data_IF_771616847296
#
_entry.id   IF_771616847296
#
_cell.length_a   1.000
_cell.length_b   1.000
_cell.length_c   1.000
_cell.angle_alpha   90.00
_cell.angle_beta   90.00
_cell.angle_gamma   90.00
#
_symmetry.space_group_name_H-M   'P 1'
#
loop_
_entity.id
_entity.type
_entity.pdbx_description
1 polymer ?
#
# COMPACT_ATOMS: atom_id res chain seq x y z
N UNK A 1 -26.44 26.86 48.69
CA UNK A 1 -25.57 25.89 48.15
C UNK A 1 -26.23 25.39 47.62
N UNK A 2 -25.96 25.86 46.04
CA UNK A 2 -26.14 25.48 44.19
C UNK A 2 -25.15 24.99 43.75
N UNK A 3 -25.18 23.91 43.73
CA UNK A 3 -23.98 22.71 42.80
C UNK A 3 -24.50 23.06 41.17
N UNK A 4 -23.70 23.81 40.99
CA UNK A 4 -23.57 24.15 39.39
C UNK A 4 -22.79 22.80 38.41
N UNK A 5 -23.26 21.57 38.32
CA UNK A 5 -23.22 20.95 37.09
C UNK A 5 -22.74 21.65 35.82
N UNK A 6 -21.35 21.46 36.00
CA UNK A 6 -21.15 21.93 34.03
C UNK A 6 -20.88 20.49 33.29
N UNK A 7 -21.92 20.70 32.82
CA UNK A 7 -22.48 19.89 31.51
C UNK A 7 -20.43 19.96 30.39
N UNK A 8 -20.10 19.21 30.42
CA UNK A 8 -19.42 18.77 29.46
C UNK A 8 -19.78 18.73 27.99
N UNK A 9 -19.77 19.73 27.45
CA UNK A 9 -20.32 19.73 25.91
C UNK A 9 -19.28 19.00 25.14
N UNK A 10 -19.02 17.48 25.03
CA UNK A 10 -18.33 17.09 23.78
C UNK A 10 -19.14 17.70 22.79
N UNK A 11 -18.33 18.58 21.87
CA UNK A 11 -18.58 18.97 20.46
C UNK A 11 -18.42 17.84 19.74
N UNK A 12 -18.96 16.98 19.36
CA UNK A 12 -19.15 15.95 18.34
C UNK A 12 -18.62 16.90 16.79
N UNK A 13 -17.87 16.66 16.56
CA UNK A 13 -16.98 17.34 15.33
C UNK A 13 -17.82 16.45 14.39
N UNK A 14 -18.47 17.38 13.48
CA UNK A 14 -19.12 16.59 12.43
C UNK A 14 -18.18 16.42 11.66
N UNK A 15 -18.74 14.76 11.40
CA UNK A 15 -17.90 14.10 10.46
C UNK A 15 -18.37 14.68 9.07
N UNK A 16 -17.15 15.43 8.20
CA UNK A 16 -17.32 15.49 6.98
C UNK A 16 -15.87 15.04 6.09
N UNK A 17 -16.78 14.34 4.70
CA UNK A 17 -16.27 13.84 3.94
C UNK A 17 -16.59 14.63 2.66
N UNK A 18 -15.34 14.05 1.56
CA UNK A 18 -15.44 14.48 -0.05
C UNK A 18 -16.70 14.28 -0.54
N UNK A 19 -18.09 12.86 -0.15
CA UNK A 19 -18.49 13.47 -0.71
C UNK A 19 -19.80 12.73 0.29
N UNK A 20 -20.59 13.40 1.19
CA UNK A 20 -21.61 13.27 2.30
C UNK A 20 -22.20 11.79 1.54
N UNK A 21 -22.42 11.22 2.95
CA UNK A 21 -22.58 9.79 3.37
C UNK A 21 -21.70 8.86 2.56
N UNK A 22 -20.43 8.96 2.29
CA UNK A 22 -19.40 7.92 2.00
C UNK A 22 -18.17 8.07 2.53
N UNK A 23 -18.03 7.14 2.41
CA UNK A 23 -16.10 6.97 2.89
C UNK A 23 -15.58 6.36 1.63
N UNK A 24 -14.90 7.58 0.89
CA UNK A 24 -13.90 7.27 -0.01
C UNK A 24 -12.78 6.75 0.16
N UNK A 25 -12.09 5.77 -0.59
CA UNK A 25 -10.98 4.73 -0.03
C UNK A 25 -10.79 4.63 -1.23
N UNK A 26 -9.09 5.51 -1.54
CA UNK A 26 -8.12 4.94 -2.42
C UNK A 26 -7.32 3.81 -1.90
N UNK A 27 -7.08 3.05 -2.89
CA UNK A 27 -5.90 2.00 -2.65
C UNK A 27 -5.37 1.42 -4.02
N UNK A 28 -4.48 0.28 -4.28
CA UNK A 28 -4.28 -0.55 -5.41
C UNK A 28 -4.03 -1.68 -5.48
N UNK A 29 -5.73 -2.59 -5.50
CA UNK A 29 -5.73 -3.58 -5.38
C UNK A 29 -5.23 -4.71 -6.27
N UNK A 30 -3.92 -5.05 -5.97
CA UNK A 30 -3.50 -5.64 -6.44
C UNK A 30 -1.84 -6.32 -5.44
N UNK A 31 -2.26 -6.16 -4.14
CA UNK A 31 -1.14 -6.22 -3.16
C UNK A 31 -1.74 -7.06 -2.27
N UNK A 32 -1.87 -8.63 -2.24
CA UNK A 32 -2.31 -9.29 -1.61
C UNK A 32 -1.50 -9.57 -0.44
N UNK A 33 -1.67 -9.75 1.00
CA UNK A 33 -3.06 -10.01 1.74
C UNK A 33 -3.88 -9.17 1.88
N UNK A 34 -3.36 -7.42 1.42
CA UNK A 34 -3.57 -6.62 1.89
C UNK A 34 -4.80 -5.84 1.47
N UNK A 35 -4.76 -5.75 0.01
CA UNK A 35 -5.99 -5.46 -0.85
C UNK A 35 -6.14 -5.96 -2.49
N UNK A 36 -7.16 -6.85 -2.97
CA UNK A 36 -7.10 -7.51 -4.15
C UNK A 36 -8.04 -7.38 -4.52
N UNK A 37 -8.23 -7.72 -5.67
CA UNK A 37 -9.18 -7.58 -6.86
C UNK A 37 -9.48 -9.84 -7.13
N UNK A 38 -10.75 -9.87 -6.95
CA UNK A 38 -11.08 -11.26 -6.99
C UNK A 38 -11.52 -11.79 -8.47
N UNK A 39 -11.54 -12.60 -8.77
CA UNK A 39 -11.92 -13.27 -10.16
C UNK A 39 -13.03 -12.63 -10.32
N UNK A 40 -14.22 -12.72 -9.56
CA UNK A 40 -15.72 -11.77 -9.80
C UNK A 40 -15.67 -10.68 -10.00
N UNK A 41 -14.44 -9.84 -9.74
CA UNK A 41 -13.94 -8.88 -9.84
C UNK A 41 -14.37 -7.86 -8.34
N UNK A 42 -14.43 -8.68 -7.14
CA UNK A 42 -14.74 -7.90 -6.22
C UNK A 42 -13.58 -7.31 -5.31
N UNK A 43 -13.34 -6.14 -4.13
CA UNK A 43 -12.62 -6.18 -3.29
C UNK A 43 -12.49 -7.12 -2.14
N UNK A 44 -11.02 -7.94 -1.89
CA UNK A 44 -11.00 -8.39 -0.37
C UNK A 44 -9.88 -8.37 0.08
N UNK A 45 -9.89 -8.41 0.91
CA UNK A 45 -8.27 -8.41 1.70
C UNK A 45 -8.36 -7.34 3.21
N UNK A 46 -7.13 -7.53 3.66
CA UNK A 46 -6.91 -6.87 5.39
C UNK A 46 -7.43 -5.60 5.36
N UNK A 47 -7.28 -4.35 4.46
CA UNK A 47 -7.20 -3.22 3.94
C UNK A 47 -8.71 -3.13 3.43
N UNK A 48 -8.81 -3.49 2.87
CA UNK A 48 -10.42 -3.95 2.73
C UNK A 48 -11.52 -4.24 3.76
N UNK A 49 -11.54 -5.06 4.49
CA UNK A 49 -12.24 -5.53 5.06
C UNK A 49 -11.97 -4.66 6.36
N UNK A 50 -10.80 -3.88 6.95
CA UNK A 50 -10.59 -2.82 7.70
C UNK A 50 -11.44 -1.72 7.36
N UNK A 51 -11.14 -1.38 6.15
CA UNK A 51 -12.01 -0.06 5.82
C UNK A 51 -13.37 0.01 5.80
N UNK A 52 -14.10 -1.53 5.28
CA UNK A 52 -15.59 -1.58 5.61
C UNK A 52 -16.35 -1.84 7.02
N UNK A 53 -15.17 -1.89 7.61
CA UNK A 53 -15.31 -1.59 9.34
C UNK A 53 -15.85 -0.34 10.09
N UNK A 54 -14.75 0.26 9.38
CA UNK A 54 -14.57 1.63 9.41
C UNK A 54 -15.80 2.58 8.93
N UNK A 55 -16.35 2.58 7.84
CA UNK A 55 -17.32 2.79 7.06
C UNK A 55 -18.58 2.51 8.00
N UNK A 56 -18.83 1.31 8.09
CA UNK A 56 -20.27 0.54 9.02
C UNK A 56 -19.93 1.50 10.19
N UNK A 57 -18.86 1.62 11.58
CA UNK A 57 -18.60 2.40 12.58
C UNK A 57 -18.71 3.88 12.02
N UNK A 58 -18.69 4.10 11.43
CA UNK A 58 -18.89 5.95 11.09
C UNK A 58 -20.34 6.09 10.32
N UNK A 59 -21.21 5.06 9.69
CA UNK A 59 -22.92 5.11 9.45
C UNK A 59 -22.44 5.62 8.26
N UNK A 60 -21.08 5.05 7.56
CA UNK A 60 -21.10 5.77 6.00
C UNK A 60 -21.11 4.77 5.26
N UNK A 61 -21.00 4.96 3.68
CA UNK A 61 -21.33 3.97 2.61
C UNK A 61 -19.26 3.54 1.85
N UNK A 62 -18.89 2.87 2.22
CA UNK A 62 -17.67 2.26 2.00
C UNK A 62 -17.42 2.47 0.28
N UNK A 63 -16.79 3.36 -0.31
CA UNK A 63 -16.71 3.50 -1.77
C UNK A 63 -14.99 3.41 -2.24
N UNK A 64 -15.17 2.35 -2.87
CA UNK A 64 -13.25 1.98 -3.27
C UNK A 64 -13.04 2.08 -4.09
N UNK A 65 -11.76 3.05 -4.49
CA UNK A 65 -11.49 3.56 -5.67
C UNK A 65 -9.94 2.86 -6.09
N UNK A 66 -9.78 2.29 -6.90
CA UNK A 66 -8.94 1.26 -7.25
C UNK A 66 -7.55 1.93 -8.27
N UNK A 67 -6.96 2.18 -8.44
CA UNK A 67 -5.51 2.85 -8.92
C UNK A 67 -4.32 2.49 -8.72
N UNK A 68 -3.15 3.18 -9.45
CA UNK A 68 -1.89 2.87 -8.98
C UNK A 68 -1.48 3.47 -7.90
N UNK A 69 -0.42 2.83 -7.03
CA UNK A 69 -0.41 3.04 -5.94
C UNK A 69 0.24 4.79 -5.69
N UNK A 70 0.57 5.44 -6.81
CA UNK A 70 1.34 6.81 -6.43
C UNK A 70 0.15 7.18 -6.72
N UNK A 71 -0.97 7.36 -7.53
CA UNK A 71 -2.49 7.84 -8.00
C UNK A 71 -3.23 7.81 -6.43
N UNK A 72 -3.04 6.57 -5.84
CA UNK A 72 -3.72 6.57 -4.73
C UNK A 72 -3.41 7.39 -3.33
N UNK A 73 -2.15 7.36 -2.92
CA UNK A 73 -1.56 8.56 -2.26
C UNK A 73 -1.90 10.16 -2.98
N UNK A 74 -1.97 10.30 -4.08
CA UNK A 74 -2.24 11.28 -4.96
C UNK A 74 -3.54 11.77 -4.30
N UNK A 75 -4.67 10.58 -4.49
CA UNK A 75 -5.66 11.66 -4.54
C UNK A 75 -6.59 11.70 -3.09
N UNK A 76 -5.80 11.36 -1.82
CA UNK A 76 -6.21 11.86 -0.44
C UNK A 76 -5.21 13.11 -0.28
N UNK A 77 -4.27 13.34 -1.24
CA UNK A 77 -3.44 14.91 -1.19
C UNK A 77 -4.56 16.07 -1.49
N UNK A 78 -4.70 15.44 -2.79
CA UNK A 78 -5.82 16.60 -3.70
C UNK A 78 -7.35 16.30 -2.79
N UNK A 79 -7.76 15.71 -1.71
CA UNK A 79 -8.84 15.58 -1.15
C UNK A 79 -10.00 14.97 -1.87
N UNK A 80 -9.51 14.23 -3.38
CA UNK A 80 -10.64 13.47 -3.57
C UNK A 80 -10.72 12.14 -3.21
N UNK A 81 -9.96 11.09 -1.68
CA UNK A 81 -10.61 10.25 -1.22
C UNK A 81 -10.28 10.56 -0.04
N UNK A 82 -11.25 9.95 0.84
CA UNK A 82 -10.92 10.52 2.23
C UNK A 82 -9.99 9.77 3.17
N UNK A 83 -9.87 8.70 2.92
CA UNK A 83 -8.42 7.96 2.76
C UNK A 83 -7.72 7.12 1.94
N UNK A 84 -6.30 6.48 2.33
CA UNK A 84 -5.96 5.39 1.78
C UNK A 84 -5.60 4.51 2.59
N UNK A 85 -6.17 3.09 2.01
CA UNK A 85 -4.99 2.00 2.35
C UNK A 85 -4.99 1.11 1.11
N UNK A 86 -3.59 0.74 1.47
CA UNK A 86 -2.70 0.51 0.56
C UNK A 86 -1.49 0.04 1.18
N UNK A 87 -1.15 -0.91 2.15
CA UNK A 87 -0.01 -0.89 2.89
C UNK A 87 0.93 -0.13 2.98
N UNK A 88 0.60 0.98 3.17
CA UNK A 88 1.13 2.83 3.24
C UNK A 88 1.95 2.55 4.13
N UNK A 89 3.68 2.46 4.10
CA UNK A 89 4.71 2.82 5.24
C UNK A 89 4.37 4.50 5.51
N UNK A 90 4.55 4.83 6.86
CA UNK A 90 5.05 5.78 7.35
C UNK A 90 6.13 6.69 7.51
N UNK A 91 6.45 7.59 6.39
CA UNK A 91 7.71 8.02 6.25
C UNK A 91 7.32 9.86 6.89
N UNK A 92 8.47 10.48 6.68
CA UNK A 92 8.53 12.03 6.98
C UNK A 92 8.07 12.73 6.06
N UNK A 93 8.73 11.88 4.46
CA UNK A 93 8.30 12.73 3.59
C UNK A 93 6.51 12.64 3.30
N UNK A 94 6.01 11.52 3.53
CA UNK A 94 4.30 11.20 3.89
C UNK A 94 3.67 11.87 4.81
N UNK A 95 4.00 11.86 5.76
CA UNK A 95 3.75 12.80 7.06
C UNK A 95 3.35 14.24 6.80
N UNK A 96 4.29 14.94 6.15
CA UNK A 96 4.59 15.93 5.80
C UNK A 96 3.15 16.78 4.51
N UNK A 97 2.68 15.86 3.78
CA UNK A 97 1.79 15.61 3.39
C UNK A 97 0.33 14.93 3.69
N UNK A 98 0.13 14.27 4.47
CA UNK A 98 -0.93 13.19 5.04
C UNK A 98 -1.00 13.37 6.33
N UNK A 99 -2.03 12.88 7.14
CA UNK A 99 -1.65 12.30 8.25
C UNK A 99 -1.81 10.39 8.14
N UNK A 100 -1.20 9.93 9.57
CA UNK A 100 -1.60 8.63 9.45
C UNK A 100 -2.07 8.30 10.95
N UNK A 101 -2.96 7.39 10.30
CA UNK A 101 -3.34 6.10 12.01
C UNK A 101 -2.25 5.83 12.68
N UNK A 102 -2.83 5.13 13.69
CA UNK A 102 -1.53 3.77 14.46
C UNK A 102 -1.33 2.63 13.21
N UNK A 103 -0.04 2.71 13.80
CA UNK A 103 0.31 1.43 12.48
C UNK A 103 -0.45 0.00 13.12
N UNK A 104 -0.49 -0.79 12.53
CA UNK A 104 -1.84 -2.36 12.13
C UNK A 104 -0.86 -3.37 11.37
N UNK A 105 0.44 -2.73 10.63
CA UNK A 105 0.61 -4.19 10.58
C UNK A 105 2.69 -3.15 10.26
N UNK A 106 3.57 -4.25 10.55
CA UNK A 106 4.85 -4.24 9.52
C UNK A 106 5.23 -4.27 8.73
N UNK A 107 5.66 -3.34 7.87
CA UNK A 107 6.28 -4.11 6.46
C UNK A 107 7.70 -4.51 6.70
N UNK A 108 8.13 -5.62 5.87
CA UNK A 108 9.79 -5.89 6.15
C UNK A 108 10.28 -5.66 4.31
N UNK A 109 10.65 -5.20 3.72
CA UNK A 109 11.22 -5.69 2.20
C UNK A 109 11.73 -6.67 2.48
N UNK A 110 11.37 -7.73 1.10
CA UNK A 110 11.80 -8.79 0.66
C UNK A 110 12.57 -8.64 -0.77
N UNK A 111 13.36 -10.02 -1.01
CA UNK A 111 14.36 -9.87 -2.14
C UNK A 111 13.57 -11.20 -3.36
N UNK A 112 12.89 -11.23 -4.29
CA UNK A 112 12.43 -12.72 -4.71
C UNK A 112 13.44 -12.79 -6.08
N UNK A 113 13.91 -14.01 -5.91
CA UNK A 113 15.06 -14.27 -6.97
C UNK A 113 14.23 -15.59 -7.54
N UNK A 114 14.70 -15.99 -8.79
CA UNK A 114 14.58 -17.34 -9.07
C UNK A 114 15.20 -18.41 -8.30
N UNK A 115 14.86 -19.98 -8.46
CA UNK A 115 15.86 -20.87 -7.46
C UNK A 115 17.08 -21.06 -8.11
N UNK A 116 17.20 -20.37 -9.08
CA UNK A 116 18.72 -20.78 -9.96
C UNK A 116 19.47 -19.70 -9.43
N UNK A 117 19.67 -18.50 -8.88
CA UNK A 117 19.35 -17.11 -9.03
C UNK A 117 21.07 -17.35 -7.98
N UNK A 118 21.91 -16.24 -8.29
CA UNK A 118 23.17 -15.78 -7.37
C UNK A 118 23.26 -15.05 -6.30
N UNK A 119 21.98 -14.17 -6.40
CA UNK A 119 21.15 -13.36 -5.50
C UNK A 119 21.51 -14.27 -4.22
N UNK A 120 21.88 -13.66 -3.38
CA UNK A 120 21.60 -14.63 -1.45
C UNK A 120 21.68 -13.25 -0.78
N UNK A 121 21.40 -12.05 -0.55
CA UNK A 121 21.53 -11.12 0.12
C UNK A 121 21.87 -10.06 -0.71
N UNK A 122 21.38 -8.50 0.04
CA UNK A 122 20.99 -7.28 -0.24
C UNK A 122 22.38 -6.73 -0.73
N UNK A 123 23.43 -6.73 -0.63
CA UNK A 123 24.52 -6.82 -1.12
C UNK A 123 25.15 -7.38 -2.22
N UNK A 124 24.14 -8.07 -2.88
CA UNK A 124 24.59 -9.23 -4.14
C UNK A 124 23.60 -8.28 -5.22
N UNK A 125 22.60 -7.17 -4.71
CA UNK A 125 21.89 -6.63 -5.83
C UNK A 125 22.70 -5.55 -6.51
N UNK A 126 24.04 -5.07 -6.28
CA UNK A 126 24.94 -3.97 -6.94
C UNK A 126 25.05 -4.72 -8.39
N UNK A 127 24.82 -3.39 -9.26
CA UNK A 127 25.01 -3.75 -10.75
C UNK A 127 23.90 -4.85 -11.12
N UNK A 128 22.56 -5.31 -10.80
CA UNK A 128 21.63 -6.28 -10.98
C UNK A 128 20.54 -5.37 -11.46
N UNK A 129 19.63 -6.06 -12.22
CA UNK A 129 18.47 -5.25 -12.54
C UNK A 129 17.21 -5.62 -11.69
N UNK A 130 16.80 -4.42 -10.78
CA UNK A 130 16.17 -4.75 -9.66
C UNK A 130 14.85 -4.50 -9.91
N UNK A 131 13.57 -5.22 -9.90
CA UNK A 131 12.11 -4.91 -10.68
C UNK A 131 11.68 -4.73 -8.55
N UNK A 132 10.96 -3.46 -9.02
CA UNK A 132 9.66 -3.00 -8.04
C UNK A 132 8.57 -2.26 -8.31
N UNK A 133 7.81 -1.78 -7.33
CA UNK A 133 6.50 -1.40 -7.30
C UNK A 133 6.83 0.64 -7.41
N UNK A 134 6.20 1.11 -8.67
CA UNK A 134 6.34 2.68 -8.38
C UNK A 134 5.37 3.08 -7.38
N UNK A 135 6.96 4.08 -6.70
CA UNK A 135 6.44 4.95 -5.45
C UNK A 135 6.22 4.24 -4.47
N UNK A 136 6.65 2.92 -4.06
CA UNK A 136 6.88 2.41 -2.74
C UNK A 136 8.65 2.70 -2.11
N UNK A 137 8.33 2.66 -0.76
CA UNK A 137 9.32 2.29 -0.22
C UNK A 137 10.90 1.62 -0.53
N UNK A 138 9.97 0.17 -0.99
CA UNK A 138 11.34 -0.78 -2.08
C UNK A 138 11.75 -0.11 -2.81
N UNK A 139 10.77 0.62 -3.27
CA UNK A 139 11.71 1.40 -4.83
C UNK A 139 12.68 2.80 -4.76
N UNK A 140 12.02 3.03 -3.48
CA UNK A 140 12.98 4.38 -2.88
C UNK A 140 14.12 3.64 -2.61
N UNK A 141 14.47 2.82 -1.77
CA UNK A 141 15.65 2.67 -1.14
C UNK A 141 16.35 1.16 -2.47
N UNK A 142 15.85 0.92 -3.01
CA UNK A 142 15.81 0.38 -4.16
C UNK A 142 16.96 1.66 -5.18
N UNK A 143 16.29 2.87 -5.78
CA UNK A 143 16.70 3.85 -6.19
C UNK A 143 18.35 4.55 -5.40
N UNK A 144 18.29 4.64 -4.27
CA UNK A 144 18.91 5.27 -3.34
C UNK A 144 20.19 4.37 -2.93
N UNK A 145 20.07 3.38 -2.98
CA UNK A 145 21.35 2.08 -2.86
C UNK A 145 21.95 2.05 -4.12
N UNK A 146 21.12 1.34 -4.84
CA UNK A 146 21.74 1.21 -6.07
C UNK A 146 21.60 1.91 -7.38
N UNK A 147 21.20 2.95 -7.40
CA UNK A 147 21.00 4.08 -8.75
C UNK A 147 19.59 3.95 -9.52
N UNK A 148 19.08 4.72 -10.10
CA UNK A 148 17.88 4.67 -11.03
C UNK A 148 17.98 3.56 -11.88
N UNK A 149 19.28 3.70 -13.10
CA UNK A 149 19.44 3.42 -13.68
C UNK A 149 19.44 1.58 -13.39
N UNK A 150 19.38 0.93 -12.36
CA UNK A 150 19.60 -0.15 -12.03
C UNK A 150 18.03 -0.51 -12.09
N UNK A 151 16.86 0.31 -11.33
CA UNK A 151 15.99 -0.06 -10.51
C UNK A 151 14.74 0.05 -11.95
N UNK A 152 13.66 -0.88 -12.11
CA UNK A 152 13.04 -0.98 -13.01
C UNK A 152 11.61 -0.68 -11.92
N UNK A 153 10.65 -0.10 -12.30
CA UNK A 153 9.31 0.41 -11.67
C UNK A 153 8.11 -0.06 -12.36
N UNK A 154 7.27 -1.05 -11.85
CA UNK A 154 5.83 -1.75 -12.48
C UNK A 154 4.80 -0.74 -11.45
N UNK A 155 4.12 -0.81 -12.45
CA UNK A 155 2.62 -0.44 -12.19
C UNK A 155 1.81 -0.95 -10.69
N UNK A 156 2.53 -2.16 -10.80
CA UNK A 156 2.34 -3.12 -9.66
C UNK A 156 3.24 -4.68 -9.18
N UNK A 157 2.91 -5.20 -8.21
CA UNK A 157 4.14 -6.50 -7.47
C UNK A 157 4.35 -7.43 -9.00
N UNK A 158 2.66 -8.03 -9.23
CA UNK A 158 2.76 -8.83 -9.86
C UNK A 158 3.53 -8.73 -11.02
N UNK A 159 3.08 -7.46 -11.94
CA UNK A 159 3.76 -7.30 -12.86
C UNK A 159 5.33 -7.37 -12.85
N UNK A 160 5.85 -6.90 -11.97
CA UNK A 160 7.43 -7.36 -11.40
C UNK A 160 8.22 -8.58 -11.20
N UNK A 161 6.95 -9.42 -11.05
CA UNK A 161 7.16 -10.60 -10.67
C UNK A 161 7.56 -11.64 -12.07
N UNK A 162 6.49 -11.00 -12.82
CA UNK A 162 6.13 -11.60 -14.47
C UNK A 162 7.49 -11.29 -15.01
N UNK A 163 7.84 -9.57 -15.17
CA UNK A 163 9.62 -9.57 -15.57
C UNK A 163 10.53 -10.69 -14.75
N UNK A 164 10.58 -10.88 -13.67
CA UNK A 164 11.61 -11.90 -13.12
C UNK A 164 11.74 -12.95 -13.94
N UNK A 165 10.16 -13.71 -14.30
CA UNK A 165 10.30 -15.02 -14.72
C UNK A 165 10.13 -15.01 -15.62
N UNK A 166 10.16 -13.72 -16.76
CA UNK A 166 10.64 -13.46 -18.49
C UNK A 166 11.74 -13.08 -18.46
N UNK A 167 13.12 -13.06 -17.47
CA UNK A 167 14.28 -12.42 -17.43
C UNK A 167 14.19 -11.06 -17.13
N UNK A 168 13.64 -10.48 -17.47
CA UNK A 168 13.85 -8.77 -17.70
C UNK A 168 14.19 -7.86 -16.37
N UNK A 169 14.54 -8.67 -15.40
CA UNK A 169 15.05 -8.46 -13.97
C UNK A 169 15.54 -9.29 -13.20
N UNK A 170 16.62 -9.16 -12.72
CA UNK A 170 17.29 -10.33 -11.86
C UNK A 170 16.88 -10.82 -10.56
N UNK A 171 16.03 -9.77 -10.13
CA UNK A 171 15.36 -10.06 -8.54
C UNK A 171 14.04 -9.21 -8.87
N UNK A 172 12.89 -9.09 -8.02
CA UNK A 172 12.25 -8.02 -7.04
C UNK A 172 11.96 -7.64 -5.79
N UNK A 173 11.83 -6.45 -5.35
CA UNK A 173 12.12 -6.40 -4.04
C UNK A 173 10.73 -5.28 -3.42
N UNK A 174 10.05 -6.14 -2.85
CA UNK A 174 8.51 -6.03 -2.19
C UNK A 174 8.51 -6.52 -1.22
N UNK A 175 7.25 -6.05 -0.33
CA UNK A 175 6.76 -6.52 1.29
C UNK A 175 6.90 -7.74 0.93
N UNK A 176 7.36 -8.23 2.05
CA UNK A 176 7.36 -9.69 2.87
C UNK A 176 5.88 -10.38 2.34
N UNK A 177 4.88 -10.20 2.92
CA UNK A 177 3.39 -10.54 2.76
C UNK A 177 2.94 -10.99 1.47
N UNK A 178 3.27 -10.01 0.17
CA UNK A 178 2.47 -9.96 -0.94
C UNK A 178 3.52 -10.86 -1.54
N UNK A 179 5.11 -10.70 -1.17
CA UNK A 179 6.39 -11.44 -2.17
C UNK A 179 5.66 -13.25 -1.74
N UNK A 180 5.32 -13.37 -0.46
CA UNK A 180 4.77 -14.81 0.11
C UNK A 180 4.02 -15.44 -1.36
N UNK A 181 2.73 -13.98 -1.63
CA UNK A 181 1.57 -14.80 -2.29
C UNK A 181 2.19 -14.92 -3.50
N UNK A 182 3.16 -14.13 -4.06
CA UNK A 182 3.54 -13.73 -5.39
C UNK A 182 4.32 -15.32 -5.67
N UNK A 183 5.13 -15.48 -4.75
CA UNK A 183 5.86 -16.94 -4.98
C UNK A 183 5.13 -18.24 -4.69
N UNK A 184 4.00 -17.97 -3.83
CA UNK A 184 3.15 -19.65 -3.91
C UNK A 184 1.92 -19.14 -5.37
N UNK A 185 1.73 -18.15 -6.01
CA UNK A 185 1.00 -17.99 -7.46
C UNK A 185 2.19 -18.44 -8.52
N UNK A 186 3.39 -18.33 -8.74
CA UNK A 186 4.14 -18.52 -9.35
C UNK A 186 5.29 -19.06 -9.36
N UNK A 187 5.38 -20.68 -8.86
CA UNK A 187 6.26 -21.42 -8.78
C UNK A 187 7.63 -21.57 -9.63
N UNK A 188 8.77 -21.45 -9.26
CA UNK A 188 9.84 -21.60 -10.07
C UNK A 188 11.07 -20.40 -9.26
#
# INVERSE_FOLDING_TARGET
AASSEAASETETAELSTVEPGKLIMSTNAAFPPYEMTTDSGEFEGIDIETAQAIADKLGLELQIDDMDFDAALLAVQQGKADMVMAGVTVTDERQNVMDFTDSYATGIQSIIVKEDSDIASVDDLAGKKIGTQRGTTGYLYCSDDFGDENVVAYDNGLTAVQMLNNGQVDCVVIDNAPAKEFIAANPG
#
